data_IF_065977126083
#
_entry.id   IF_065977126083
#
_cell.length_a   1.000
_cell.length_b   1.000
_cell.length_c   1.000
_cell.angle_alpha   90.00
_cell.angle_beta   90.00
_cell.angle_gamma   90.00
#
_symmetry.space_group_name_H-M   'P 1'
#
loop_
_entity.id
_entity.type
_entity.pdbx_description
1 polymer ?
#
# COMPACT_ATOMS: atom_id res chain seq x y z
N UNK A 1 -15.85 -3.59 7.51
CA UNK A 1 -14.94 -4.10 8.53
C UNK A 1 -16.02 -4.20 10.08
N UNK A 2 -15.60 -5.19 10.88
CA UNK A 2 -16.56 -5.18 12.12
C UNK A 2 -16.65 -4.91 13.43
N UNK A 3 -15.20 -3.47 13.32
CA UNK A 3 -15.28 -2.45 14.39
C UNK A 3 -14.61 -1.48 13.84
N UNK A 4 -14.88 -0.10 14.63
CA UNK A 4 -14.26 1.17 13.91
C UNK A 4 -13.16 1.43 14.29
N UNK A 5 -12.29 0.86 15.40
CA UNK A 5 -11.14 0.60 15.72
C UNK A 5 -10.07 0.06 14.10
N UNK A 6 -10.85 -1.57 13.32
CA UNK A 6 -10.52 -1.83 12.72
C UNK A 6 -10.75 -1.31 10.80
N UNK A 7 -11.57 -0.08 11.35
CA UNK A 7 -11.56 0.80 9.86
C UNK A 7 -10.59 1.88 10.42
N UNK A 8 -10.43 2.58 11.07
CA UNK A 8 -9.13 3.83 11.70
C UNK A 8 -7.65 3.13 11.32
N UNK A 9 -7.54 1.72 11.96
CA UNK A 9 -6.17 1.39 11.75
C UNK A 9 -5.88 0.76 10.15
N UNK A 10 -7.50 0.87 9.52
CA UNK A 10 -7.55 0.25 7.80
C UNK A 10 -6.70 1.31 7.04
N UNK A 11 -7.82 2.64 7.75
CA UNK A 11 -7.56 4.15 6.57
C UNK A 11 -6.16 4.51 6.97
N UNK A 12 -5.39 4.40 7.85
CA UNK A 12 -4.20 5.00 8.42
C UNK A 12 -3.24 4.09 7.87
N UNK A 13 -3.05 2.78 7.15
CA UNK A 13 -2.15 1.95 6.69
C UNK A 13 -2.33 2.31 5.24
N UNK A 14 -3.95 2.45 4.98
CA UNK A 14 -3.89 2.97 3.24
C UNK A 14 -3.38 3.98 3.31
N UNK A 15 -3.73 5.13 3.60
CA UNK A 15 -2.70 6.49 3.89
C UNK A 15 -1.69 6.48 3.32
N UNK A 16 -0.85 5.61 4.25
CA UNK A 16 0.71 5.37 4.59
C UNK A 16 0.66 4.64 3.15
N UNK A 17 0.88 3.64 3.01
CA UNK A 17 0.20 3.08 1.53
C UNK A 17 0.27 4.03 0.68
N UNK A 18 -0.62 4.86 0.38
CA UNK A 18 -0.72 5.61 -0.71
C UNK A 18 0.43 6.82 -0.72
N UNK A 19 0.74 7.65 0.18
CA UNK A 19 1.75 8.65 0.69
C UNK A 19 3.10 7.69 0.28
N UNK A 20 3.89 6.45 0.64
CA UNK A 20 4.71 6.00 0.01
C UNK A 20 4.86 5.45 -1.71
N UNK A 21 3.95 5.33 -2.15
CA UNK A 21 3.63 5.05 -3.41
C UNK A 21 3.74 5.94 -4.22
N UNK A 22 3.11 7.28 -4.25
CA UNK A 22 3.15 8.03 -4.58
C UNK A 22 4.58 9.12 -4.36
N UNK A 23 5.15 8.82 -3.41
CA UNK A 23 6.48 9.55 -2.56
C UNK A 23 7.38 8.56 -4.13
N UNK A 24 7.34 7.45 -4.00
CA UNK A 24 8.84 6.25 -5.18
C UNK A 24 8.01 6.67 -6.07
N UNK A 25 6.92 6.82 -6.66
CA UNK A 25 6.83 6.93 -7.79
C UNK A 25 7.41 8.78 -8.40
N UNK A 26 6.69 9.46 -7.62
CA UNK A 26 7.53 11.02 -7.83
C UNK A 26 9.14 11.18 -7.95
N UNK A 27 9.68 10.14 -6.99
CA UNK A 27 11.13 9.99 -7.32
C UNK A 27 11.54 9.75 -8.67
N UNK A 28 11.09 8.61 -8.47
CA UNK A 28 11.49 8.03 -9.86
C UNK A 28 11.25 8.63 -11.14
N UNK A 29 9.96 9.38 -11.60
CA UNK A 29 9.90 10.25 -12.57
C UNK A 29 10.32 11.49 -12.70
N UNK A 30 10.76 12.00 -11.44
CA UNK A 30 11.74 13.29 -11.38
C UNK A 30 13.26 12.78 -11.74
N UNK A 31 13.64 11.35 -11.46
CA UNK A 31 15.00 11.04 -11.65
C UNK A 31 14.83 10.51 -13.45
N UNK A 32 13.99 9.97 -13.86
CA UNK A 32 13.85 9.45 -15.38
C UNK A 32 13.76 10.51 -16.18
N UNK A 33 13.15 11.63 -15.96
CA UNK A 33 12.73 12.61 -16.48
C UNK A 33 14.21 13.31 -16.54
N UNK A 34 14.97 13.59 -15.69
CA UNK A 34 16.12 14.76 -15.84
C UNK A 34 17.26 13.40 -16.57
N UNK A 35 17.12 12.52 -16.92
CA UNK A 35 18.60 11.61 -17.31
C UNK A 35 18.30 11.29 -18.92
N UNK A 36 17.18 11.21 -19.38
CA UNK A 36 16.86 11.30 -20.49
C UNK A 36 15.28 11.47 -20.78
N UNK A 37 14.41 12.26 -22.15
CA UNK A 37 13.42 12.32 -22.12
C UNK A 37 12.41 11.22 -22.67
N UNK A 38 11.52 10.33 -22.17
CA UNK A 38 11.41 9.03 -21.70
C UNK A 38 10.30 9.21 -23.65
N UNK A 39 11.05 7.84 -24.39
CA UNK A 39 10.10 7.35 -25.36
C UNK A 39 8.67 7.14 -24.50
N UNK A 40 7.65 7.56 -25.71
CA UNK A 40 6.51 7.06 -25.36
C UNK A 40 5.70 5.66 -25.42
N UNK A 41 6.78 4.66 -25.25
CA UNK A 41 6.38 3.57 -24.82
C UNK A 41 6.57 3.20 -23.59
N UNK A 42 7.50 3.89 -22.76
CA UNK A 42 7.55 4.10 -21.51
C UNK A 42 6.49 4.46 -20.35
N UNK A 43 5.59 5.49 -20.66
CA UNK A 43 4.30 5.88 -20.29
C UNK A 43 3.57 4.07 -19.92
N UNK A 44 3.47 3.27 -21.06
CA UNK A 44 2.72 2.09 -20.84
C UNK A 44 3.29 0.93 -19.83
N UNK A 45 5.18 0.82 -19.78
CA UNK A 45 5.42 0.13 -18.75
C UNK A 45 5.46 0.78 -17.17
N UNK A 46 5.36 2.29 -16.94
CA UNK A 46 4.80 2.65 -16.54
C UNK A 46 3.76 2.68 -15.42
N UNK A 47 2.73 2.83 -16.17
CA UNK A 47 1.12 2.81 -16.02
C UNK A 47 1.35 1.09 -15.44
N UNK A 48 1.67 -0.09 -16.18
CA UNK A 48 1.53 -1.35 -15.69
C UNK A 48 2.43 -1.55 -14.56
N UNK A 49 3.28 -1.02 -13.43
CA UNK A 49 4.08 -0.90 -12.82
C UNK A 49 3.42 -0.39 -11.47
N UNK A 50 2.88 0.56 -11.74
CA UNK A 50 1.55 1.34 -11.01
C UNK A 50 0.52 0.47 -10.64
N UNK A 51 -0.58 -0.14 -11.55
CA UNK A 51 -1.21 -1.03 -11.28
C UNK A 51 -1.08 -2.42 -10.44
N UNK A 52 0.27 -2.69 -10.90
CA UNK A 52 0.93 -4.00 -10.23
C UNK A 52 1.40 -3.49 -8.17
N UNK A 53 2.02 -2.20 -8.35
CA UNK A 53 2.06 -2.17 -7.08
C UNK A 53 0.76 -1.45 -6.18
N UNK A 54 -0.37 -1.18 -6.96
CA UNK A 54 -1.32 -0.88 -6.19
C UNK A 54 -1.97 -2.42 -5.73
N UNK A 55 -1.78 -2.98 -6.73
CA UNK A 55 -2.65 -4.61 -6.41
C UNK A 55 -1.58 -5.13 -5.37
N UNK A 56 -0.41 -5.16 -5.23
CA UNK A 56 0.69 -5.66 -4.00
C UNK A 56 0.49 -4.59 -2.86
N UNK A 57 0.44 -3.56 -2.69
CA UNK A 57 -0.23 -2.93 -1.56
C UNK A 57 -1.74 -3.10 -0.95
N UNK A 58 -2.40 -3.20 -2.19
CA UNK A 58 -3.66 -3.91 -0.92
C UNK A 58 -3.67 -5.34 -0.65
N UNK A 59 -2.86 -5.90 -1.22
CA UNK A 59 -2.48 -7.39 -0.60
C UNK A 59 -1.78 -7.07 0.91
N UNK A 60 -1.18 -6.07 1.07
CA UNK A 60 -0.15 -5.82 2.26
C UNK A 60 -1.16 -5.09 3.36
N UNK A 61 -1.65 -4.20 2.95
CA UNK A 61 -3.06 -4.13 3.76
C UNK A 61 -3.50 -4.84 4.18
N UNK A 62 -4.21 -6.07 3.32
CA UNK A 62 -4.82 -7.26 4.01
C UNK A 62 -4.29 -7.55 4.66
N UNK A 63 -2.38 -8.07 4.75
CA UNK A 63 -2.14 -9.18 5.65
C UNK A 63 -1.42 -7.95 6.71
N UNK A 64 -1.46 -6.69 7.23
CA UNK A 64 -1.28 -6.01 8.00
C UNK A 64 -2.57 -6.22 9.14
N UNK A 65 -3.58 -5.98 8.18
CA UNK A 65 -5.27 -6.43 8.80
C UNK A 65 -5.15 -8.00 9.59
N UNK A 66 -4.54 -8.85 8.63
CA UNK A 66 -5.17 -9.89 8.94
C UNK A 66 -3.77 -10.24 10.51
N UNK A 67 -2.72 -9.66 10.37
CA UNK A 67 -1.69 -9.77 11.45
C UNK A 67 -1.75 -9.05 12.76
N UNK A 68 -2.80 -7.60 12.80
CA UNK A 68 -3.24 -7.38 13.93
C UNK A 68 -4.67 -7.26 14.60
N UNK A 69 -5.48 -7.82 13.36
CA UNK A 69 -7.16 -8.28 14.19
C UNK A 69 -7.38 -9.87 13.60
N UNK A 70 -8.27 -10.22 15.06
CA UNK A 70 -8.80 -11.85 14.38
C UNK A 70 -9.81 -11.48 13.21
N UNK A 71 -10.29 -12.74 13.06
CA UNK A 71 -12.16 -12.25 12.11
C UNK A 71 -13.23 -11.59 12.82
N UNK A 72 -12.82 -11.50 14.06
CA UNK A 72 -14.17 -10.96 15.05
C UNK A 72 -13.56 -9.40 15.19
N UNK A 73 -12.64 -8.81 14.72
CA UNK A 73 -11.84 -7.51 14.94
C UNK A 73 -11.69 -7.11 15.90
N UNK A 74 -10.90 -8.00 16.72
CA UNK A 74 -10.32 -7.69 17.99
C UNK A 74 -9.21 -7.84 17.60
N UNK A 75 -8.03 -7.02 18.54
CA UNK A 75 -6.90 -7.26 18.55
C UNK A 75 -5.96 -8.49 18.83
N UNK A 76 -4.92 -8.81 18.25
CA UNK A 76 -4.41 -10.18 18.54
C UNK A 76 -3.09 -9.48 18.94
N UNK A 77 -2.51 -10.20 20.05
CA UNK A 77 -1.41 -9.97 20.32
C UNK A 77 -0.30 -10.75 19.76
N UNK A 78 1.03 -10.22 19.76
CA UNK A 78 2.18 -11.09 18.92
C UNK A 78 2.36 -13.13 19.18
N UNK A 79 1.88 -13.46 20.17
CA UNK A 79 1.45 -14.88 20.22
C UNK A 79 0.12 -15.05 19.51
N UNK A 80 -0.56 -14.20 18.66
CA UNK A 80 -2.02 -14.79 17.63
C UNK A 80 -3.14 -14.85 18.61
N UNK A 81 -3.15 -14.59 19.87
CA UNK A 81 -4.01 -14.41 21.18
C UNK A 81 -4.65 -13.07 20.95
N UNK A 82 -6.58 -13.10 20.93
CA UNK A 82 -6.90 -12.03 21.55
C UNK A 82 -6.49 -11.41 22.75
N UNK A 83 -6.41 -10.13 22.86
CA UNK A 83 -6.07 -9.25 23.77
C UNK A 83 -7.36 -9.03 24.46
#
# INVERSE_FOLDING_TARGET
MRNQETWDFGNKIGAKMIFYLGMSTLIVGTVAYFISPPPPWSLGIYGFFLVVAAFVGIFWCEQQLSDNFDKNGRRVNSEGKPD
#
